data_IF_534368968003
#
_entry.id   IF_534368968003
#
_cell.length_a   1.000
_cell.length_b   1.000
_cell.length_c   1.000
_cell.angle_alpha   90.00
_cell.angle_beta   90.00
_cell.angle_gamma   90.00
#
_symmetry.space_group_name_H-M   'P 1'
#
loop_
_entity.id
_entity.type
_entity.pdbx_description
1 polymer ?
#
# COMPACT_ATOMS: atom_id res chain seq x y z
N UNK A 1 33.45 30.86 15.19
CA UNK A 1 33.07 30.46 13.88
C UNK A 1 32.91 28.96 13.36
N UNK A 2 33.84 28.39 13.93
CA UNK A 2 33.87 26.96 13.69
C UNK A 2 33.09 26.36 14.10
N UNK A 3 32.57 26.83 15.55
CA UNK A 3 31.49 25.89 16.71
C UNK A 3 30.25 26.35 16.30
N UNK A 4 29.74 27.39 15.81
CA UNK A 4 28.44 27.51 15.14
C UNK A 4 27.93 26.68 14.22
N UNK A 5 28.58 26.50 12.87
CA UNK A 5 28.96 25.53 11.97
C UNK A 5 28.18 24.20 12.59
N UNK A 6 28.83 23.81 13.53
CA UNK A 6 28.68 22.25 14.08
C UNK A 6 27.28 22.05 14.67
N UNK A 7 27.15 23.67 15.83
CA UNK A 7 25.92 22.97 16.17
C UNK A 7 24.63 23.15 15.37
N UNK A 8 24.25 24.19 14.02
CA UNK A 8 23.33 24.77 12.90
C UNK A 8 23.12 22.95 11.96
N UNK A 9 24.42 22.46 12.04
CA UNK A 9 24.47 20.71 11.51
C UNK A 9 23.88 19.66 11.98
N UNK A 10 24.20 19.97 13.81
CA UNK A 10 23.44 19.02 14.14
C UNK A 10 22.20 19.18 14.32
N UNK A 11 21.17 20.78 14.37
CA UNK A 11 20.34 20.75 14.63
C UNK A 11 19.48 20.27 13.46
N UNK A 12 19.83 20.59 12.20
CA UNK A 12 19.72 20.01 10.91
C UNK A 12 19.36 18.90 10.61
N UNK A 13 20.53 17.96 10.75
CA UNK A 13 20.29 16.42 10.97
C UNK A 13 19.26 15.97 11.95
N UNK A 14 19.14 16.44 13.49
CA UNK A 14 18.18 15.82 14.13
C UNK A 14 16.75 16.45 13.51
N UNK A 15 16.62 17.24 12.84
CA UNK A 15 15.24 17.82 12.02
C UNK A 15 14.63 16.75 11.15
N UNK A 16 16.01 16.57 10.50
CA UNK A 16 15.50 15.49 9.37
C UNK A 16 14.85 14.24 9.62
N UNK A 17 16.04 13.49 10.56
CA UNK A 17 15.56 12.05 11.87
C UNK A 17 14.23 12.12 12.21
N UNK A 18 13.94 13.53 12.50
CA UNK A 18 11.88 13.39 13.09
C UNK A 18 11.04 13.44 11.94
N UNK A 19 11.71 14.03 11.31
CA UNK A 19 10.75 13.95 10.03
C UNK A 19 10.31 12.71 8.93
N UNK A 20 11.30 11.53 9.35
CA UNK A 20 11.06 10.36 8.76
C UNK A 20 10.15 8.93 9.67
N UNK A 21 9.81 9.59 10.89
CA UNK A 21 9.11 9.02 11.56
C UNK A 21 7.36 9.49 11.67
N UNK A 22 7.47 10.63 10.53
CA UNK A 22 5.70 11.61 10.33
C UNK A 22 5.51 11.46 8.96
N UNK A 23 6.23 11.08 8.51
CA UNK A 23 5.66 10.56 7.22
C UNK A 23 4.99 9.61 6.53
N UNK A 24 3.89 9.57 6.55
CA UNK A 24 2.73 8.69 5.95
C UNK A 24 2.13 8.32 4.66
N UNK A 25 3.31 8.16 4.22
CA UNK A 25 3.36 7.65 2.83
C UNK A 25 3.12 6.12 3.60
N UNK A 26 1.27 5.72 2.94
CA UNK A 26 1.07 4.30 3.27
C UNK A 26 1.00 3.20 1.70
N UNK A 27 2.66 3.11 1.87
CA UNK A 27 3.57 1.97 0.73
C UNK A 27 2.57 0.88 0.93
N UNK A 28 1.79 0.53 0.03
CA UNK A 28 0.88 -0.86 0.25
C UNK A 28 2.21 -1.69 -0.70
N UNK A 29 2.94 -2.16 0.73
CA UNK A 29 3.23 -3.51 0.37
C UNK A 29 2.86 -4.86 0.25
N UNK A 30 3.56 -5.52 -0.52
CA UNK A 30 3.13 -6.84 -1.02
C UNK A 30 4.05 -7.98 -0.77
N UNK A 31 3.42 -8.79 -0.62
CA UNK A 31 4.91 -10.04 -0.33
C UNK A 31 5.11 -10.62 -1.85
N UNK A 32 5.59 -11.22 -2.35
CA UNK A 32 5.85 -11.98 -3.97
C UNK A 32 4.80 -13.06 -4.83
N UNK A 33 3.59 -12.87 -3.55
CA UNK A 33 2.74 -13.79 -4.24
C UNK A 33 1.16 -13.16 -4.18
N UNK A 34 0.49 -13.08 -5.56
CA UNK A 34 -0.79 -12.50 -5.92
C UNK A 34 -1.82 -13.26 -5.06
N UNK A 35 -3.39 -12.90 -5.00
CA UNK A 35 -4.13 -13.29 -4.26
C UNK A 35 -4.66 -14.55 -5.46
N UNK A 36 -4.87 -13.91 -6.52
CA UNK A 36 -5.25 -14.60 -7.61
C UNK A 36 -4.58 -14.44 -9.35
N UNK A 37 -4.79 -14.62 -10.37
CA UNK A 37 -5.13 -14.39 -11.54
C UNK A 37 -6.19 -14.29 -12.43
N UNK A 38 -6.63 -13.87 -13.00
CA UNK A 38 -7.60 -14.32 -14.02
C UNK A 38 -8.26 -12.67 -14.86
N UNK A 39 -9.49 -13.09 -15.43
CA UNK A 39 -10.13 -12.60 -16.36
C UNK A 39 -11.43 -11.71 -15.45
N UNK A 40 -10.67 -11.07 -14.68
CA UNK A 40 -11.97 -10.62 -13.30
C UNK A 40 -11.86 -8.88 -13.12
N UNK A 41 -12.12 -8.06 -13.58
CA UNK A 41 -12.63 -6.77 -13.02
C UNK A 41 -13.79 -6.24 -12.25
N UNK A 42 -14.01 -6.03 -11.15
CA UNK A 42 -15.07 -5.85 -10.22
C UNK A 42 -15.10 -4.40 -10.31
N UNK A 43 -14.37 -3.95 -10.69
CA UNK A 43 -14.08 -1.79 -10.83
C UNK A 43 -15.15 -1.70 -12.15
N UNK A 44 -14.96 -1.81 -12.95
CA UNK A 44 -15.43 -1.83 -14.53
C UNK A 44 -16.85 -2.73 -14.94
N UNK A 45 -16.48 -3.79 -14.00
CA UNK A 45 -16.97 -4.67 -15.37
C UNK A 45 -17.98 -5.87 -13.84
N UNK A 46 -18.14 -5.64 -13.22
CA UNK A 46 -18.81 -6.41 -11.89
C UNK A 46 -19.32 -7.48 -12.43
N UNK A 47 -18.89 -9.06 -12.17
CA UNK A 47 -19.57 -10.21 -12.39
C UNK A 47 -18.86 -10.93 -13.92
N UNK A 48 -18.86 -9.96 -14.95
CA UNK A 48 -18.29 -10.22 -15.70
C UNK A 48 -16.73 -10.94 -16.34
N UNK A 49 -16.67 -11.05 -17.31
CA UNK A 49 -15.46 -11.59 -17.90
C UNK A 49 -14.61 -10.14 -18.49
N UNK A 50 -13.37 -10.08 -17.64
CA UNK A 50 -12.68 -8.98 -18.05
C UNK A 50 -12.02 -9.03 -19.64
N UNK A 51 -11.81 -8.31 -20.86
CA UNK A 51 -11.07 -7.73 -21.86
C UNK A 51 -9.90 -8.54 -21.86
N UNK A 52 -9.22 -8.17 -20.76
CA UNK A 52 -8.03 -8.98 -20.04
C UNK A 52 -7.65 -9.65 -19.14
N UNK A 53 -6.34 -9.91 -19.14
CA UNK A 53 -6.10 -10.55 -17.53
C UNK A 53 -5.23 -9.62 -16.44
N UNK A 54 -5.82 -9.91 -15.08
CA UNK A 54 -5.06 -8.87 -13.72
C UNK A 54 -4.52 -10.02 -13.36
N UNK A 55 -3.54 -9.17 -12.73
CA UNK A 55 -2.68 -9.87 -11.39
C UNK A 55 -3.36 -9.23 -10.14
N UNK A 56 -3.87 -10.13 -9.09
CA UNK A 56 -4.62 -9.11 -8.38
C UNK A 56 -4.16 -9.40 -6.75
N UNK A 57 -3.93 -8.14 -6.28
CA UNK A 57 -3.17 -7.76 -4.85
C UNK A 57 -4.34 -7.47 -4.09
N UNK A 58 -4.80 -8.10 -2.76
CA UNK A 58 -5.37 -7.38 -1.74
C UNK A 58 -5.37 -8.41 -0.49
N UNK A 59 -7.14 -8.14 -0.06
CA UNK A 59 -7.17 -9.02 0.83
C UNK A 59 -8.28 -9.96 0.87
N UNK A 60 -8.98 -10.92 1.67
CA UNK A 60 -9.79 -11.83 1.56
C UNK A 60 -11.49 -11.92 0.98
N UNK A 61 -11.61 -10.27 1.41
CA UNK A 61 -12.72 -10.23 0.67
C UNK A 61 -13.07 -9.84 -0.74
N UNK A 62 -11.94 -9.97 -1.54
CA UNK A 62 -12.35 -10.01 -2.90
C UNK A 62 -12.80 -11.04 -3.88
N UNK A 63 -13.64 -10.49 -4.76
CA UNK A 63 -14.38 -11.22 -5.71
C UNK A 63 -14.74 -11.17 -6.61
N UNK A 64 -14.95 -11.58 -7.84
CA UNK A 64 -15.42 -11.27 -9.08
C UNK A 64 -16.76 -10.00 -9.27
N UNK A 65 -17.48 -10.13 -8.15
CA UNK A 65 -18.37 -8.85 -7.84
C UNK A 65 -18.44 -8.10 -6.51
N UNK A 66 -16.85 -8.43 -5.67
CA UNK A 66 -16.79 -7.26 -4.37
C UNK A 66 -16.88 -6.02 -4.43
N UNK A 67 -17.59 -5.38 -3.80
CA UNK A 67 -18.28 -3.71 -3.54
C UNK A 67 -17.17 -3.21 -3.15
N UNK A 68 -16.49 -1.83 -2.31
CA UNK A 68 -16.37 -1.06 -1.00
C UNK A 68 -16.50 -1.92 -0.03
N UNK A 69 -17.37 -2.28 0.40
CA UNK A 69 -18.08 -2.56 1.83
C UNK A 69 -17.91 -3.98 1.80
N UNK A 70 -17.62 -5.05 0.95
CA UNK A 70 -16.97 -6.08 1.03
C UNK A 70 -15.45 -6.11 1.43
N UNK A 71 -14.53 -5.07 0.76
CA UNK A 71 -13.18 -5.08 0.73
C UNK A 71 -12.97 -4.21 2.42
N UNK A 72 -13.94 -3.15 3.07
CA UNK A 72 -13.77 -3.38 3.74
C UNK A 72 -13.55 -3.99 4.91
N UNK A 73 -14.37 -5.02 4.78
CA UNK A 73 -14.32 -5.91 5.96
C UNK A 73 -13.40 -7.50 5.99
N UNK A 74 -12.57 -6.87 4.88
CA UNK A 74 -11.38 -7.65 3.85
C UNK A 74 -10.17 -8.08 5.85
N UNK A 75 -9.84 -9.16 5.89
CA UNK A 75 -8.20 -9.41 6.41
C UNK A 75 -7.67 -9.31 5.16
N UNK A 76 -6.29 -9.05 5.54
CA UNK A 76 -4.84 -8.64 5.20
C UNK A 76 -4.69 -10.28 4.78
N UNK A 77 -4.13 -10.68 3.35
CA UNK A 77 -4.02 -11.87 3.10
C UNK A 77 -2.38 -11.52 2.51
N UNK A 78 -2.28 -10.67 1.31
CA UNK A 78 -0.71 -10.64 0.44
C UNK A 78 -0.08 -9.45 0.52
N UNK A 79 -0.89 -8.33 1.64
CA UNK A 79 -0.17 -6.90 2.19
C UNK A 79 0.46 -7.41 3.53
N UNK A 80 1.79 -6.78 3.56
CA UNK A 80 2.78 -6.37 4.69
C UNK A 80 1.91 -5.29 5.46
N UNK A 81 1.22 -5.63 6.51
CA UNK A 81 0.69 -4.89 7.51
C UNK A 81 2.08 -4.19 8.44
N UNK A 82 2.63 -3.64 8.36
CA UNK A 82 3.95 -3.13 8.96
C UNK A 82 4.00 -1.23 8.78
#
# INVERSE_FOLDING_TARGET
MKSTFATAAALLAGAATAAHETGTFAVLRFTNNQLTKGRMDPILFPGLTSTHVHHIMGGSGFSKSSTGEDLLKSKCSNALVK
#
